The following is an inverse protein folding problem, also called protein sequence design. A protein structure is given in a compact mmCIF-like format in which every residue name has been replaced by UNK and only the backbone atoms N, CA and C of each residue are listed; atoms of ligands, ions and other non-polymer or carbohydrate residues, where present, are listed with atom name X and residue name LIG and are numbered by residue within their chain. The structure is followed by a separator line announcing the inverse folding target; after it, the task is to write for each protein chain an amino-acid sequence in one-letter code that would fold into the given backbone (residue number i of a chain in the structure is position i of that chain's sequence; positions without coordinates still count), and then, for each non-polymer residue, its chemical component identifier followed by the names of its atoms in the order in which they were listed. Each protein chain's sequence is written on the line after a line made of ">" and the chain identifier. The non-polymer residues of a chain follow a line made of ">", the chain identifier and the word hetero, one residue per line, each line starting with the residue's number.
data_IF_298739134474
#
_entry.id   IF_298739134474
#
_cell.length_a   1.000
_cell.length_b   1.000
_cell.length_c   1.000
_cell.angle_alpha   90.00
_cell.angle_beta   90.00
_cell.angle_gamma   90.00
#
_symmetry.space_group_name_H-M   'P 1'
#
loop_
_entity.id
_entity.type
_entity.pdbx_description
1 polymer ?
#
# COMPACT_ATOMS: atom_id res chain seq x y z
N UNK A 1 -6.60 -15.31 0.31
CA UNK A 1 -6.00 -16.59 0.31
C UNK A 1 -5.14 -16.56 1.13
N UNK A 2 -5.28 -17.30 2.54
CA UNK A 2 -4.29 -17.60 3.18
C UNK A 2 -2.97 -18.78 2.52
N UNK A 3 -1.57 -18.29 2.92
CA UNK A 3 -0.29 -18.92 1.70
C UNK A 3 -0.45 -20.02 2.75
N UNK A 4 -0.35 -21.26 2.12
CA UNK A 4 -0.57 -23.05 2.38
C UNK A 4 1.30 -22.23 3.09
N UNK A 5 1.14 -23.76 3.46
CA UNK A 5 2.84 -24.31 4.24
C UNK A 5 3.70 -23.96 3.19
N UNK A 6 3.39 -24.72 1.76
CA UNK A 6 4.23 -24.64 1.02
C UNK A 6 4.48 -23.25 0.12
N UNK A 7 3.70 -22.10 0.35
CA UNK A 7 3.68 -20.87 0.02
C UNK A 7 4.00 -19.87 1.20
N UNK A 8 4.10 -20.22 2.06
CA UNK A 8 5.12 -20.05 3.60
C UNK A 8 6.18 -20.52 3.65
N UNK A 9 6.93 -21.65 2.76
CA UNK A 9 7.97 -21.80 2.80
C UNK A 9 8.77 -21.10 1.35
N UNK A 10 8.34 -21.28 0.36
CA UNK A 10 8.49 -20.65 -0.63
C UNK A 10 8.81 -19.22 -0.45
N UNK A 11 8.09 -18.17 0.05
CA UNK A 11 8.22 -17.06 0.80
C UNK A 11 9.56 -16.93 1.82
N UNK A 12 9.30 -17.65 2.66
CA UNK A 12 10.84 -17.39 3.44
C UNK A 12 12.07 -17.90 3.01
N UNK A 13 11.69 -18.72 1.83
CA UNK A 13 12.85 -18.96 1.23
C UNK A 13 13.67 -18.27 -0.04
N UNK A 14 13.18 -17.98 -0.98
CA UNK A 14 13.01 -17.69 -2.24
C UNK A 14 12.50 -15.76 -2.55
N UNK A 15 12.19 -15.05 -1.25
CA UNK A 15 11.73 -13.47 -1.74
C UNK A 15 13.34 -12.79 -0.41
N UNK A 16 14.19 -12.25 -1.14
CA UNK A 16 14.93 -11.40 -0.50
C UNK A 16 14.52 -10.60 0.41
N UNK A 17 14.91 -10.11 1.75
CA UNK A 17 14.03 -9.73 2.71
C UNK A 17 15.37 -8.58 2.94
N UNK A 18 14.55 -6.72 3.76
CA UNK A 18 15.03 -6.10 4.09
C UNK A 18 14.79 -6.44 5.23
N UNK A 19 15.43 -5.45 6.70
CA UNK A 19 14.99 -5.80 7.62
C UNK A 19 14.26 -4.84 8.05
N UNK A 20 12.17 -5.14 8.56
CA UNK A 20 11.54 -3.78 9.00
C UNK A 20 11.82 -2.63 9.66
N UNK A 21 12.44 -2.59 10.63
CA UNK A 21 13.57 -1.74 11.11
C UNK A 21 13.96 -0.68 10.86
N UNK A 22 15.29 -0.91 9.55
CA UNK A 22 15.55 -0.45 8.64
C UNK A 22 14.83 0.25 7.36
N UNK A 23 13.88 -0.15 7.42
CA UNK A 23 12.96 0.11 6.16
C UNK A 23 11.61 1.18 6.83
N UNK A 24 11.55 1.09 8.34
CA UNK A 24 10.87 2.12 8.91
C UNK A 24 12.01 3.25 9.12
N UNK A 25 13.05 3.10 9.27
CA UNK A 25 13.76 4.16 9.36
C UNK A 25 14.40 5.20 8.45
N UNK A 26 14.54 5.04 7.18
CA UNK A 26 14.17 5.13 5.58
C UNK A 26 13.18 5.90 5.90
N UNK A 27 11.59 5.52 5.70
CA UNK A 27 10.64 6.13 5.38
C UNK A 27 10.27 7.32 6.17
N UNK A 28 10.77 7.01 7.97
CA UNK A 28 10.86 8.32 8.67
C UNK A 28 11.23 9.19 8.39
N UNK A 29 12.62 9.35 7.89
CA UNK A 29 13.70 10.14 7.61
C UNK A 29 13.08 11.22 6.10
N UNK A 30 12.55 9.80 5.32
CA UNK A 30 12.05 10.61 4.03
C UNK A 30 10.95 11.48 4.31
N UNK A 31 9.81 11.17 5.41
CA UNK A 31 8.62 12.00 5.70
C UNK A 31 8.93 13.20 6.69
N UNK A 32 10.23 13.26 7.39
CA UNK A 32 11.09 14.12 7.81
C UNK A 32 11.74 15.27 7.14
N UNK A 33 12.44 14.58 6.41
CA UNK A 33 12.72 15.63 4.59
C UNK A 33 11.50 16.25 3.69
N UNK A 34 10.44 15.29 3.75
CA UNK A 34 9.13 16.40 2.94
C UNK A 34 9.16 17.31 4.08
N UNK A 35 8.84 16.69 5.14
CA UNK A 35 7.99 17.58 6.32
C UNK A 35 8.77 19.25 6.69
N UNK A 36 9.75 19.01 6.07
CA UNK A 36 11.52 20.38 6.64
C UNK A 36 11.46 21.24 4.85
N UNK A 37 10.83 20.29 3.60
CA UNK A 37 10.89 20.80 2.61
C UNK A 37 9.73 21.05 1.65
N UNK A 38 8.51 20.80 2.21
CA UNK A 38 7.45 21.67 1.48
C UNK A 38 6.44 22.18 1.97
N UNK A 39 5.82 23.41 1.45
CA UNK A 39 5.05 24.37 2.40
C UNK A 39 3.75 23.54 2.53
N UNK A 40 3.22 23.00 2.37
CA UNK A 40 2.04 22.20 3.39
C UNK A 40 1.99 20.73 3.43
N UNK A 41 1.08 20.42 3.91
CA UNK A 41 0.18 18.80 4.11
C UNK A 41 0.09 18.59 2.83
N UNK A 42 -1.05 19.28 2.32
CA UNK A 42 -1.19 18.58 0.84
C UNK A 42 -0.03 18.11 -0.15
N UNK A 43 0.79 19.21 -0.38
CA UNK A 43 2.43 19.00 -0.95
C UNK A 43 3.09 17.32 -0.54
N UNK A 44 3.03 17.55 0.72
CA UNK A 44 3.39 16.22 0.99
C UNK A 44 2.93 15.22 0.88
N UNK A 45 1.50 15.17 0.62
CA UNK A 45 0.43 13.77 0.48
C UNK A 45 0.36 13.67 -0.59
N UNK A 46 0.55 14.59 -1.53
CA UNK A 46 1.11 14.51 -3.62
C UNK A 46 2.27 13.74 -3.83
N UNK A 47 3.48 14.50 -2.76
CA UNK A 47 4.64 14.05 -3.02
C UNK A 47 4.80 12.20 -2.61
N UNK A 48 3.94 11.71 -1.21
CA UNK A 48 3.93 10.29 -0.89
C UNK A 48 3.27 9.30 -1.87
N UNK A 49 1.90 9.92 -2.15
CA UNK A 49 1.78 9.43 -3.33
C UNK A 49 2.03 9.44 -4.66
N UNK A 50 2.37 10.30 -5.23
CA UNK A 50 3.98 10.43 -6.08
C UNK A 50 5.08 9.04 -5.65
N UNK A 51 5.36 9.18 -4.94
CA UNK A 51 6.80 8.23 -4.65
C UNK A 51 5.97 6.83 -5.00
N UNK A 52 4.74 6.66 -3.78
CA UNK A 52 4.03 5.66 -3.84
C UNK A 52 3.95 5.26 -5.28
N UNK A 53 3.71 5.81 -6.42
CA UNK A 53 3.18 5.37 -7.70
C UNK A 53 4.14 4.92 -8.38
N UNK A 54 5.55 5.40 -7.96
CA UNK A 54 6.73 5.13 -8.76
C UNK A 54 6.93 3.58 -8.23
N UNK A 55 6.99 3.76 -6.96
CA UNK A 55 7.32 2.18 -6.28
C UNK A 55 6.38 1.35 -6.73
N UNK A 56 5.32 1.34 -7.25
CA UNK A 56 4.37 0.47 -7.60
C UNK A 56 4.68 0.46 -8.98
N UNK A 57 5.49 1.07 -10.27
CA UNK A 57 5.75 1.05 -11.48
C UNK A 57 6.79 0.01 -11.70
N UNK A 58 8.25 0.08 -10.76
CA UNK A 58 9.01 -0.77 -10.29
C UNK A 58 8.61 -1.83 -9.51
N UNK A 59 7.89 -2.45 -8.70
CA UNK A 59 7.45 -3.63 -8.32
C UNK A 59 6.44 -4.15 -9.45
N UNK A 60 6.00 -3.46 -9.85
CA UNK A 60 4.87 -4.26 -11.44
C UNK A 60 5.99 -4.44 -12.12
N UNK A 61 6.85 -4.05 -12.89
CA UNK A 61 7.94 -4.16 -13.99
C UNK A 61 8.30 -5.59 -13.54
N UNK A 62 8.72 -5.61 -12.27
CA UNK A 62 9.92 -7.31 -11.14
C UNK A 62 8.47 -8.09 -11.68
N UNK A 63 6.98 -7.29 -10.88
CA UNK A 63 6.36 -8.79 -11.47
C UNK A 63 5.69 -9.20 -12.47
N UNK A 64 5.52 -7.82 -13.41
CA UNK A 64 5.36 -8.78 -14.68
C UNK A 64 6.10 -9.18 -15.50
N UNK A 65 7.52 -9.62 -15.67
CA UNK A 65 8.21 -10.44 -15.49
C UNK A 65 8.07 -11.77 -15.39
N UNK A 66 7.80 -11.90 -13.55
CA UNK A 66 6.73 -12.93 -13.22
C UNK A 66 5.49 -13.50 -13.34
N UNK A 67 4.82 -13.01 -13.89
CA UNK A 67 3.45 -13.64 -13.88
C UNK A 67 3.06 -13.23 -15.47
N UNK A 68 2.53 -14.26 -16.49
CA UNK A 68 2.42 -14.68 -17.94
C UNK A 68 0.71 -13.98 -17.93
N UNK A 69 -0.18 -14.35 -17.06
CA UNK A 69 -1.45 -13.72 -17.46
C UNK A 69 -2.00 -12.11 -16.52
N UNK A 70 -2.49 -11.56 -17.40
CA UNK A 70 -3.03 -10.82 -16.52
C UNK A 70 -4.67 -10.94 -16.29
N UNK A 71 -4.72 -9.95 -15.33
CA UNK A 71 -6.52 -10.39 -14.38
C UNK A 71 -7.24 -9.65 -15.11
N UNK A 72 -8.68 -9.56 -15.55
CA UNK A 72 -9.77 -10.13 -16.25
C UNK A 72 -10.34 -9.29 -15.65
N UNK A 73 -10.69 -9.08 -14.33
CA UNK A 73 -11.80 -7.99 -13.67
C UNK A 73 -10.99 -7.23 -12.08
N UNK A 74 -12.05 -6.38 -12.00
CA UNK A 74 -11.99 -5.73 -10.64
C UNK A 74 -11.89 -6.21 -9.11
N UNK A 75 -12.12 -7.74 -9.18
CA UNK A 75 -12.50 -8.64 -8.15
C UNK A 75 -11.03 -9.73 -7.89
N UNK A 76 -10.28 -9.82 -9.20
CA UNK A 76 -9.01 -10.46 -9.49
C UNK A 76 -8.42 -9.70 -9.25
N UNK A 77 -8.33 -8.00 -9.18
CA UNK A 77 -7.47 -7.06 -9.35
C UNK A 77 -6.97 -7.34 -7.46
N UNK A 78 -8.41 -7.11 -6.62
CA UNK A 78 -8.13 -7.11 -4.89
C UNK A 78 -7.08 -8.51 -4.53
N UNK A 79 -7.42 -9.33 -5.03
CA UNK A 79 -6.65 -10.71 -4.96
C UNK A 79 -5.12 -10.77 -5.24
N UNK A 80 -4.56 -10.25 -6.73
CA UNK A 80 -3.50 -9.25 -6.92
C UNK A 80 -2.70 -8.79 -5.84
N UNK A 81 -3.82 -7.42 -5.44
CA UNK A 81 -3.28 -6.64 -4.62
C UNK A 81 -3.06 -7.13 -3.02
N UNK A 82 -4.08 -7.88 -2.64
CA UNK A 82 -3.29 -8.77 -1.28
C UNK A 82 -2.24 -9.85 -1.23
N UNK A 83 -2.17 -10.53 -2.47
CA UNK A 83 -1.01 -11.19 -3.03
C UNK A 83 0.07 -9.97 -2.95
N UNK A 84 0.65 -9.51 -3.39
CA UNK A 84 1.33 -8.17 -3.70
C UNK A 84 1.72 -7.60 -2.07
N UNK A 85 0.78 -7.23 -1.54
CA UNK A 85 0.94 -6.90 0.05
C UNK A 85 1.70 -7.77 0.91
N UNK A 86 0.96 -9.27 1.04
CA UNK A 86 1.42 -10.57 1.60
C UNK A 86 3.47 -10.41 1.07
N UNK A 87 3.45 -10.81 -0.23
CA UNK A 87 4.80 -10.93 -0.45
C UNK A 87 5.55 -9.56 -0.15
N UNK A 88 5.44 -8.53 -0.07
CA UNK A 88 6.55 -7.12 0.42
C UNK A 88 6.03 -7.04 1.54
N UNK A 89 5.17 -7.27 2.28
CA UNK A 89 5.19 -7.12 4.12
C UNK A 89 5.08 -8.29 4.92
N UNK A 90 4.95 -9.33 4.53
CA UNK A 90 4.97 -10.38 5.04
C UNK A 90 3.43 -10.46 5.70
N UNK A 91 2.83 -9.79 5.68
CA UNK A 91 1.41 -10.18 6.09
C UNK A 91 0.17 -10.03 5.40
N UNK A 92 -0.94 -10.72 5.92
CA UNK A 92 -2.16 -10.57 4.82
C UNK A 92 -2.46 -9.19 5.68
N UNK A 93 -4.11 -8.43 4.77
CA UNK A 93 -4.65 -7.23 5.14
C UNK A 93 -5.56 -8.26 6.56
N UNK A 94 -5.55 -7.12 7.48
CA UNK A 94 -6.59 -7.34 8.35
C UNK A 94 -8.61 -8.19 8.26
N UNK A 95 -8.58 -6.83 6.51
CA UNK A 95 -9.72 -6.98 6.55
C UNK A 95 -9.63 -6.65 4.93
N UNK A 96 -10.37 -6.82 4.30
CA UNK A 96 -10.77 -6.65 2.73
C UNK A 96 -12.38 -6.72 2.32
N UNK A 97 -13.13 -5.82 1.87
CA UNK A 97 -14.35 -5.43 1.52
C UNK A 97 -14.35 -4.57 0.66
N UNK A 98 -15.19 -4.99 -0.09
CA UNK A 98 -15.64 -4.90 -1.87
C UNK A 98 -17.32 -4.35 -1.50
N UNK A 99 -17.64 -3.58 -2.16
CA UNK A 99 -18.82 -2.83 -2.15
C UNK A 99 -19.83 -3.94 -2.90
N UNK A 100 -21.06 -4.12 -2.52
CA UNK A 100 -22.07 -5.06 -3.52
C UNK A 100 -22.02 -4.59 -5.13
N UNK A 101 -22.00 -3.34 -5.71
CA UNK A 101 -21.81 -3.16 -7.51
C UNK A 101 -20.04 -2.90 -7.46
N UNK A 102 -19.40 -3.47 -6.86
CA UNK A 102 -18.32 -3.59 -7.29
C UNK A 102 -17.27 -2.43 -7.39
N UNK A 103 -17.61 -1.23 -7.33
CA UNK A 103 -17.08 -0.15 -7.39
C UNK A 103 -16.15 0.37 -6.58
N UNK A 104 -16.36 -0.54 -5.40
CA UNK A 104 -15.28 0.10 -4.14
C UNK A 104 -14.35 -0.85 -3.84
N UNK A 105 -13.67 -1.21 -3.44
CA UNK A 105 -12.19 -1.90 -2.55
C UNK A 105 -11.73 -0.83 -1.47
N UNK A 106 -12.20 -1.83 -0.25
CA UNK A 106 -11.28 -1.09 1.03
C UNK A 106 -10.47 -2.28 1.67
N UNK A 107 -8.88 -1.94 1.66
CA UNK A 107 -8.08 -2.79 2.46
C UNK A 107 -7.68 -2.18 3.59
N UNK A 108 -7.58 -3.15 5.05
CA UNK A 108 -7.45 -2.75 6.31
C UNK A 108 -6.83 -3.35 6.93
N UNK A 109 -5.49 -2.45 7.52
CA UNK A 109 -4.68 -3.44 8.60
C UNK A 109 -4.08 -2.75 9.50
N UNK A 110 -4.65 -3.35 10.78
CA UNK A 110 -4.66 -3.30 12.52
C UNK A 110 -2.91 -3.07 12.63
N UNK A 111 -2.11 -4.27 12.00
CA UNK A 111 -0.72 -4.14 12.14
C UNK A 111 -0.01 -3.28 11.06
N UNK A 112 -0.31 -2.27 10.43
CA UNK A 112 0.40 -1.97 9.39
C UNK A 112 2.00 -1.43 9.89
N UNK A 113 2.35 -2.36 9.05
CA UNK A 113 4.40 -2.69 9.14
C UNK A 113 4.70 -0.83 9.34
N UNK A 114 3.82 0.02 8.41
CA UNK A 114 5.09 1.17 7.60
C UNK A 114 4.60 2.28 8.72
N UNK A 115 3.16 2.66 9.54
CA UNK A 115 3.43 3.37 10.50
C UNK A 115 3.53 2.46 11.93
N UNK A 116 3.43 1.13 12.32
CA UNK A 116 3.95 1.17 14.19
C UNK A 116 4.60 1.58 14.63
N UNK A 117 4.62 2.08 15.62
CA UNK A 117 5.04 2.72 16.59
C UNK A 117 5.10 3.96 16.32
N UNK A 118 4.01 4.84 15.29
CA UNK A 118 4.44 6.12 14.69
C UNK A 118 3.31 6.76 15.53
N UNK A 119 3.47 8.20 16.13
CA UNK A 119 2.01 8.99 16.59
C UNK A 119 2.82 10.60 16.07
N UNK A 120 1.40 10.78 15.29
CA UNK A 120 1.44 12.68 14.49
C UNK A 120 0.31 12.95 15.44
N UNK A 121 0.51 14.27 16.25
CA UNK A 121 -0.92 14.79 16.53
C UNK A 121 -0.87 16.58 15.85
N UNK A 122 -0.22 16.78 15.34
CA UNK A 122 0.21 18.59 15.02
C UNK A 122 0.19 18.24 13.54
N UNK A 123 -0.29 17.35 12.58
CA UNK A 123 0.20 17.34 11.12
C UNK A 123 -1.38 17.57 10.48
N UNK A 124 -2.31 17.62 11.08
CA UNK A 124 -4.09 18.05 10.84
C UNK A 124 -4.08 17.57 8.71
N UNK A 125 -4.66 16.79 8.72
CA UNK A 125 -4.70 16.27 7.06
C UNK A 125 -3.89 15.21 6.69
N UNK A 126 -2.90 14.85 7.35
CA UNK A 126 -1.28 14.20 6.81
C UNK A 126 -1.74 12.82 6.40
N UNK A 127 -1.44 12.31 5.06
CA UNK A 127 -1.76 10.79 4.80
C UNK A 127 -0.43 9.71 5.05
N UNK A 128 -0.27 9.60 6.47
CA UNK A 128 1.67 8.99 6.64
C UNK A 128 1.89 7.52 5.87
N UNK A 129 0.88 7.32 6.05
CA UNK A 129 0.68 5.48 4.82
C UNK A 129 0.56 5.95 3.61
N UNK A 130 0.45 6.94 2.84
CA UNK A 130 0.17 7.61 1.63
C UNK A 130 0.86 6.80 0.37
N UNK A 131 1.75 6.17 1.04
CA UNK A 131 2.68 5.24 0.19
C UNK A 131 1.91 4.32 -0.93
N UNK A 132 1.46 3.64 -0.29
CA UNK A 132 0.34 2.66 -0.14
C UNK A 132 -0.55 2.48 -1.26
N UNK A 133 -1.35 4.24 -0.81
CA UNK A 133 -2.53 4.66 -2.63
C UNK A 133 -1.53 4.99 -3.53
N UNK A 134 -0.32 5.24 -3.66
CA UNK A 134 0.25 6.12 -4.68
C UNK A 134 0.74 4.33 -5.40
N UNK A 135 1.23 3.21 -4.37
CA UNK A 135 1.09 1.83 -5.13
C UNK A 135 0.42 1.25 -5.85
N UNK A 136 -0.97 1.36 -5.01
CA UNK A 136 -2.29 1.00 -5.70
C UNK A 136 -2.97 1.41 -6.86
N UNK A 137 -2.68 3.16 -6.76
CA UNK A 137 -2.98 3.82 -8.66
C UNK A 137 -1.93 3.67 -9.39
N UNK A 138 -0.61 3.32 -8.78
CA UNK A 138 0.28 2.65 -10.14
C UNK A 138 -0.56 1.32 -10.43
N UNK A 139 -0.83 0.65 -9.52
CA UNK A 139 -1.53 -0.58 -10.33
C UNK A 139 -2.93 -0.88 -11.13
N UNK A 140 -3.62 0.09 -10.24
CA UNK A 140 -4.74 0.52 -10.93
C UNK A 140 -4.83 1.29 -12.51
N UNK A 141 -3.94 2.00 -12.62
CA UNK A 141 -3.64 2.65 -14.09
C UNK A 141 -2.91 2.48 -14.60
N UNK A 142 -1.59 1.13 -14.45
CA UNK A 142 -1.40 0.50 -15.50
C UNK A 142 -2.17 -0.71 -15.75
N UNK A 143 -2.66 -1.05 -15.34
CA UNK A 143 -3.85 -2.20 -15.84
C UNK A 143 -5.40 -1.63 -16.43
N UNK A 144 -5.01 -0.35 -17.12
CA UNK A 144 -6.23 0.51 -17.77
C UNK A 144 -7.46 1.09 -17.06
N UNK A 145 -7.40 0.61 -15.44
CA UNK A 145 -9.01 0.54 -15.09
C UNK A 145 -8.99 2.26 -14.33
N UNK A 146 -9.92 3.05 -14.30
CA UNK A 146 -10.49 4.21 -13.78
C UNK A 146 -10.67 4.41 -12.70
N UNK A 147 -10.07 5.42 -11.69
CA UNK A 147 -10.30 5.16 -10.31
C UNK A 147 -9.11 6.31 -9.44
N UNK A 148 -9.90 6.17 -7.96
CA UNK A 148 -8.44 7.15 -7.36
C UNK A 148 -8.05 5.67 -6.39
N UNK A 149 -7.01 5.20 -5.80
CA UNK A 149 -6.90 5.07 -4.54
C UNK A 149 -5.81 6.08 -4.11
N UNK A 150 -6.95 5.75 -2.34
CA UNK A 150 -6.61 6.80 -1.93
C UNK A 150 -6.27 6.42 -0.29
N UNK A 151 -5.75 6.89 0.78
CA UNK A 151 -6.13 6.44 2.81
C UNK A 151 -6.98 7.42 3.07
N UNK A 152 -7.95 6.13 3.70
CA UNK A 152 -8.79 6.61 4.29
C UNK A 152 -8.48 6.72 6.16
N UNK A 153 -7.60 6.14 6.46
CA UNK A 153 -7.47 6.43 8.07
C UNK A 153 -6.33 5.75 7.85
N UNK A 154 -5.25 5.99 9.43
CA UNK A 154 -4.00 5.71 9.74
C UNK A 154 -3.68 5.81 11.21
N UNK A 155 -3.67 4.84 11.73
CA UNK A 155 -3.14 4.80 12.92
C UNK A 155 -2.18 5.27 13.71
N UNK A 156 -1.10 5.84 12.80
CA UNK A 156 -0.49 7.28 12.81
C UNK A 156 -0.97 8.00 13.29
N UNK A 157 -2.05 8.73 13.05
CA UNK A 157 -2.80 9.86 13.08
C UNK A 157 -4.10 9.67 14.19
N UNK A 158 -3.68 8.70 15.16
CA UNK A 158 -4.95 8.17 15.95
C UNK A 158 -5.98 7.61 15.29
N UNK A 159 -5.92 6.98 14.33
CA UNK A 159 -7.10 5.75 14.01
C UNK A 159 -6.71 4.56 14.47
N UNK A 160 -8.30 3.68 14.42
CA UNK A 160 -7.88 2.72 15.15
C UNK A 160 -7.23 1.38 14.61
N UNK A 161 -7.44 1.52 12.92
CA UNK A 161 -6.62 0.64 11.96
C UNK A 161 -6.38 1.56 10.73
N UNK A 162 -5.30 1.43 10.21
CA UNK A 162 -4.70 1.77 8.50
C UNK A 162 -6.08 1.39 7.40
N UNK A 163 -6.64 2.26 6.91
CA UNK A 163 -7.04 1.81 5.56
C UNK A 163 -7.29 2.90 4.07
N UNK A 164 -7.02 1.45 2.94
CA UNK A 164 -6.64 2.39 2.28
C UNK A 164 -8.19 2.19 1.26
N UNK A 165 -8.58 2.59 0.09
CA UNK A 165 -9.74 2.73 -0.58
C UNK A 165 -9.35 3.33 -2.00
N UNK A 166 -9.20 1.88 -2.75
CA UNK A 166 -10.05 1.90 -4.43
C UNK A 166 -11.41 2.34 -4.35
N UNK A 167 -11.43 3.19 -5.21
CA UNK A 167 -12.99 3.50 -6.14
C UNK A 167 -12.80 3.79 -7.47
N UNK A 168 -13.50 2.92 -8.13
CA UNK A 168 -13.28 2.66 -9.57
C UNK A 168 -14.20 4.19 -10.32
N UNK A 169 -14.62 4.46 -11.22
CA UNK A 169 -14.79 5.85 -11.34
C UNK A 169 -16.20 4.95 -12.54
#
# INVERSE_FOLDING_TARGET
>A
MRMGLKGRLAWALKIDKVSKPLFQAVWRELLNNLFQTCDSVDEINKKLKSIGFKVGEHLLMDYAERIKEHAQSFTEFADTLKLAYKVNSGQDFTDVWISDDESTIKFSDADCPICEGVVINDMPGLQYCNLVSGVFQAVLTLRGFKGDAYQESCKALGDEICTWTIKQA
#
